data_IF_975239963915
#
_entry.id   IF_975239963915
#
_cell.length_a   1.000
_cell.length_b   1.000
_cell.length_c   1.000
_cell.angle_alpha   90.00
_cell.angle_beta   90.00
_cell.angle_gamma   90.00
#
_symmetry.space_group_name_H-M   'P 1'
#
loop_
_entity.id
_entity.type
_entity.pdbx_description
1 polymer ?
#
# COMPACT_ATOMS: atom_id res chain seq x y z
N UNK A 1 -17.70 11.39 -13.75
CA UNK A 1 -18.81 12.20 -12.95
C UNK A 1 -18.99 10.89 -11.69
N UNK A 2 -18.64 11.71 -10.55
CA UNK A 2 -18.70 10.66 -9.37
C UNK A 2 -20.05 10.46 -8.76
N UNK A 3 -20.64 9.66 -8.34
CA UNK A 3 -21.91 9.08 -8.32
C UNK A 3 -22.27 8.90 -6.69
N UNK A 4 -22.51 10.26 -6.02
CA UNK A 4 -23.81 10.15 -4.94
C UNK A 4 -24.51 9.36 -4.77
N UNK A 5 -24.88 8.76 -3.74
CA UNK A 5 -26.13 8.41 -3.38
C UNK A 5 -26.48 8.51 -1.78
N UNK A 6 -27.78 8.71 -1.33
CA UNK A 6 -27.73 9.65 -0.10
C UNK A 6 -28.12 8.39 0.73
N UNK A 7 -28.13 7.20 0.32
CA UNK A 7 -28.76 5.86 1.20
C UNK A 7 -26.72 4.79 1.77
N UNK A 8 -26.23 4.92 0.51
CA UNK A 8 -25.13 3.79 0.16
C UNK A 8 -23.85 5.02 0.53
N UNK A 9 -23.99 6.34 -0.35
CA UNK A 9 -22.75 7.11 -0.53
C UNK A 9 -23.24 7.87 -0.55
N UNK A 10 -23.46 8.82 0.72
CA UNK A 10 -24.15 10.21 0.98
C UNK A 10 -22.84 11.21 0.53
N UNK A 11 -23.08 12.16 0.45
CA UNK A 11 -22.13 13.59 -0.21
C UNK A 11 -21.54 13.87 1.68
N UNK A 12 -20.12 13.91 1.69
CA UNK A 12 -19.34 14.28 2.66
C UNK A 12 -18.59 15.59 2.29
N UNK A 13 -18.76 16.29 2.81
CA UNK A 13 -18.04 17.73 2.79
C UNK A 13 -16.59 17.56 3.22
N UNK A 14 -16.79 16.80 5.01
CA UNK A 14 -15.60 16.79 5.62
C UNK A 14 -15.36 15.11 5.63
N UNK A 15 -14.30 14.45 5.06
CA UNK A 15 -13.78 13.32 5.11
C UNK A 15 -12.06 12.74 5.60
N UNK A 16 -12.31 11.96 6.13
CA UNK A 16 -11.26 11.74 6.64
C UNK A 16 -10.28 11.09 5.21
N UNK A 17 -9.00 11.58 4.78
CA UNK A 17 -8.01 11.25 3.40
C UNK A 17 -6.74 10.67 3.96
N UNK A 18 -6.03 9.51 3.77
CA UNK A 18 -4.95 8.90 4.28
C UNK A 18 -4.13 9.39 2.51
N UNK A 19 -3.26 9.71 2.49
CA UNK A 19 -2.19 9.56 1.89
C UNK A 19 -1.01 9.26 1.73
N UNK A 20 -0.05 8.07 0.76
CA UNK A 20 1.07 7.56 1.11
C UNK A 20 1.77 7.29 -0.43
N UNK A 21 3.26 7.53 -0.26
CA UNK A 21 4.07 7.37 -1.39
C UNK A 21 4.68 6.51 -1.55
N UNK A 22 5.05 5.40 -2.09
CA UNK A 22 5.80 4.56 -2.53
C UNK A 22 7.05 5.11 -2.31
N UNK A 23 8.21 4.87 -1.30
CA UNK A 23 10.07 5.49 -1.58
C UNK A 23 10.58 4.18 -2.29
N UNK A 24 9.73 2.90 -2.11
CA UNK A 24 10.53 1.77 -2.76
C UNK A 24 9.85 1.62 -4.16
N UNK A 25 10.01 2.61 -5.21
CA UNK A 25 8.94 2.25 -6.60
C UNK A 25 9.08 0.43 -7.32
N UNK A 26 10.05 -0.14 -6.33
CA UNK A 26 10.51 -1.63 -7.15
C UNK A 26 10.70 -1.89 -8.41
N UNK A 27 11.47 -0.51 -8.96
CA UNK A 27 12.08 -0.01 -10.30
C UNK A 27 13.05 0.82 -10.21
N UNK A 28 14.26 0.62 -10.85
CA UNK A 28 15.41 1.62 -11.21
C UNK A 28 14.83 2.59 -12.32
N UNK A 29 15.71 3.45 -12.66
CA UNK A 29 15.81 4.94 -13.44
C UNK A 29 15.60 4.39 -14.91
N UNK A 30 16.07 3.32 -15.72
CA UNK A 30 16.05 2.29 -16.55
C UNK A 30 14.64 1.61 -16.71
N UNK A 31 13.53 1.62 -15.72
CA UNK A 31 12.24 0.87 -15.61
C UNK A 31 12.62 -0.74 -15.43
N UNK A 32 13.93 -1.20 -14.87
CA UNK A 32 14.10 -2.42 -14.56
C UNK A 32 13.72 -2.72 -13.09
N UNK A 33 12.83 -4.27 -12.85
CA UNK A 33 12.34 -4.44 -11.71
C UNK A 33 13.34 -4.76 -10.34
N UNK A 34 13.46 -4.27 -9.29
CA UNK A 34 14.47 -4.17 -8.26
C UNK A 34 13.92 -5.43 -7.80
N UNK A 35 14.80 -6.44 -6.63
CA UNK A 35 14.05 -7.51 -6.30
C UNK A 35 14.98 -7.71 -4.86
N UNK A 36 14.21 -8.33 -3.82
CA UNK A 36 14.93 -8.22 -2.20
C UNK A 36 16.09 -9.55 -2.49
N UNK A 37 17.26 -8.98 -2.53
CA UNK A 37 18.74 -9.97 -1.81
C UNK A 37 18.66 -10.59 -0.52
N UNK A 38 19.15 -11.62 -0.24
CA UNK A 38 19.60 -12.07 0.51
C UNK A 38 20.97 -11.67 0.99
N UNK A 39 21.33 -12.38 2.29
CA UNK A 39 22.87 -12.32 2.84
C UNK A 39 23.74 -12.97 1.76
N UNK A 40 23.19 -13.56 0.82
CA UNK A 40 24.42 -13.91 0.15
C UNK A 40 24.36 -13.36 -1.29
N UNK A 41 23.76 -12.48 -1.67
CA UNK A 41 23.60 -11.23 -2.62
C UNK A 41 22.86 -12.16 -3.52
N UNK A 42 21.84 -13.53 -3.42
CA UNK A 42 21.27 -13.58 -4.49
C UNK A 42 19.62 -13.22 -4.23
N UNK A 43 19.06 -13.54 -5.72
CA UNK A 43 17.76 -12.67 -5.41
C UNK A 43 16.58 -13.50 -4.54
N UNK A 44 16.28 -13.32 -3.54
CA UNK A 44 15.16 -13.78 -2.39
C UNK A 44 14.09 -14.55 -3.36
N UNK A 45 13.07 -15.78 -2.74
CA UNK A 45 11.98 -16.13 -3.71
C UNK A 45 11.32 -16.28 -2.21
N UNK A 46 10.15 -15.96 -2.92
CA UNK A 46 8.69 -16.10 -2.21
C UNK A 46 8.50 -17.41 -2.17
N UNK A 47 7.25 -18.43 -1.69
CA UNK A 47 7.01 -19.47 -0.74
C UNK A 47 6.16 -20.46 -2.19
N UNK A 48 6.26 -19.76 -3.46
CA UNK A 48 5.67 -19.99 -4.86
C UNK A 48 7.15 -20.19 -5.82
N UNK A 49 8.12 -20.04 -5.30
CA UNK A 49 9.47 -20.36 -5.57
C UNK A 49 9.66 -18.48 -6.80
N UNK A 50 9.04 -17.69 -6.85
CA UNK A 50 9.26 -16.23 -7.34
C UNK A 50 9.39 -15.46 -6.85
N UNK A 51 10.15 -14.53 -7.53
CA UNK A 51 11.38 -13.09 -7.10
C UNK A 51 10.16 -12.09 -6.42
N UNK A 52 10.55 -11.93 -5.11
CA UNK A 52 10.28 -10.89 -4.34
C UNK A 52 10.43 -9.46 -4.70
N UNK A 53 9.63 -8.84 -5.16
CA UNK A 53 10.07 -7.00 -5.75
C UNK A 53 10.25 -6.53 -4.58
N UNK A 54 11.31 -5.72 -4.63
CA UNK A 54 11.61 -4.52 -3.16
C UNK A 54 10.18 -3.59 -3.66
N UNK A 55 9.73 -3.41 -2.32
CA UNK A 55 8.65 -2.90 -2.10
C UNK A 55 8.50 -2.49 -0.86
N UNK A 56 8.11 -1.24 -0.26
CA UNK A 56 7.56 -0.77 1.01
C UNK A 56 6.12 -1.13 1.00
N UNK A 57 5.01 -1.73 0.24
CA UNK A 57 3.86 -2.10 0.77
C UNK A 57 3.46 -2.01 1.75
N UNK A 58 4.24 -3.12 2.58
CA UNK A 58 3.74 -3.55 4.06
C UNK A 58 3.70 -2.30 5.07
N UNK A 59 5.08 -1.34 5.02
CA UNK A 59 4.65 -0.44 5.62
C UNK A 59 3.33 0.52 5.64
N UNK A 60 3.05 0.87 4.55
CA UNK A 60 2.34 1.56 3.91
C UNK A 60 0.57 1.35 4.80
N UNK A 61 1.06 -0.24 4.90
CA UNK A 61 -0.07 -0.86 5.32
C UNK A 61 -0.14 -1.01 6.81
N UNK A 62 0.99 -1.19 7.01
CA UNK A 62 0.74 -0.45 8.71
C UNK A 62 0.26 0.37 9.36
N UNK A 63 0.79 1.88 8.51
CA UNK A 63 0.32 2.83 8.97
C UNK A 63 -1.01 3.37 8.11
N UNK A 64 -1.34 3.08 7.36
CA UNK A 64 -3.43 3.18 6.94
C UNK A 64 -3.64 2.12 8.38
N UNK A 65 -3.48 1.18 8.73
CA UNK A 65 -4.20 0.58 9.76
C UNK A 65 -3.78 1.23 11.03
N UNK A 66 -3.06 1.79 11.57
CA UNK A 66 -2.89 3.22 12.40
C UNK A 66 -3.93 4.30 12.35
N UNK A 67 -3.95 4.69 11.17
CA UNK A 67 -4.15 5.55 10.99
C UNK A 67 -5.83 5.80 11.11
N UNK A 68 -6.46 4.26 10.39
CA UNK A 68 -8.04 3.94 10.35
C UNK A 68 -8.53 3.91 11.21
N UNK A 69 -7.82 3.08 12.30
CA UNK A 69 -8.44 3.06 13.74
C UNK A 69 -8.45 4.42 14.38
N UNK A 70 -6.99 5.18 14.05
CA UNK A 70 -7.64 6.57 14.90
C UNK A 70 -8.72 7.81 14.36
N UNK A 71 -8.73 7.35 13.46
CA UNK A 71 -10.24 7.87 12.34
C UNK A 71 -11.46 7.04 12.36
N UNK A 72 -11.29 6.00 13.59
CA UNK A 72 -12.16 5.10 14.00
C UNK A 72 -13.81 4.62 12.41
N UNK A 73 -13.01 4.44 11.45
CA UNK A 73 -13.10 3.66 10.17
C UNK A 73 -14.38 2.56 10.47
N UNK A 74 -15.06 2.54 10.40
CA UNK A 74 -16.66 1.09 10.49
C UNK A 74 -15.61 0.11 9.95
N UNK A 75 -14.74 -0.05 9.07
CA UNK A 75 -14.32 -1.51 8.60
C UNK A 75 -12.75 -1.84 8.99
N UNK A 76 -12.59 -1.08 10.15
CA UNK A 76 -11.75 -1.36 10.83
C UNK A 76 -11.72 -1.14 12.26
N UNK A 77 -11.97 -2.77 12.91
CA UNK A 77 -12.18 -3.12 14.01
C UNK A 77 -10.58 -3.49 15.48
#
# INVERSE_FOLDING_TARGET
>A
MQKWDDKINPKAEDYPIFMAVSENSGKDNSGKEIYQTNDNGERSLDKHNHLIQQHDLQEIAIEFEKWAIKQKLSFWK
#
